data_IF_162304677953
#
_entry.id   IF_162304677953
#
_cell.length_a   1.000
_cell.length_b   1.000
_cell.length_c   1.000
_cell.angle_alpha   90.00
_cell.angle_beta   90.00
_cell.angle_gamma   90.00
#
_symmetry.space_group_name_H-M   'P 1'
#
loop_
_entity.id
_entity.type
_entity.pdbx_description
1 polymer ?
#
# COMPACT_ATOMS: atom_id res chain seq x y z
N UNK A 1 32.42 -9.53 39.67
CA UNK A 1 32.99 -10.84 40.17
C UNK A 1 32.39 -12.03 40.30
N UNK A 2 32.76 -12.94 38.96
CA UNK A 2 33.03 -14.50 39.28
C UNK A 2 33.14 -14.86 37.83
N UNK A 3 34.42 -14.85 37.46
CA UNK A 3 35.18 -15.86 36.71
C UNK A 3 34.71 -17.40 36.53
N UNK A 4 34.42 -17.57 35.06
CA UNK A 4 35.33 -19.12 34.69
C UNK A 4 35.33 -19.01 33.69
N UNK A 5 36.13 -20.31 33.20
CA UNK A 5 37.44 -20.28 32.72
C UNK A 5 37.49 -21.75 32.31
N UNK A 6 37.89 -22.03 31.22
CA UNK A 6 38.55 -23.09 30.81
C UNK A 6 37.66 -24.51 30.22
N UNK A 7 37.04 -24.67 28.67
CA UNK A 7 38.03 -26.22 28.39
C UNK A 7 38.27 -26.74 26.85
N UNK A 8 39.63 -26.56 26.62
CA UNK A 8 39.99 -26.99 25.15
C UNK A 8 39.50 -28.22 25.05
N UNK A 9 38.77 -28.94 23.75
CA UNK A 9 39.24 -29.90 23.54
C UNK A 9 39.34 -30.23 22.00
N UNK A 10 40.44 -30.33 21.21
CA UNK A 10 40.34 -30.72 20.06
C UNK A 10 39.88 -32.13 19.71
N UNK A 11 39.43 -32.88 19.05
CA UNK A 11 39.79 -34.25 18.01
C UNK A 11 39.25 -34.27 16.97
N UNK A 12 41.18 -34.55 16.14
CA UNK A 12 40.55 -34.81 14.63
C UNK A 12 40.10 -35.97 14.74
N UNK A 13 39.29 -36.08 13.76
CA UNK A 13 39.61 -37.45 13.24
C UNK A 13 39.07 -37.59 11.37
N UNK A 14 39.97 -37.53 11.32
CA UNK A 14 39.98 -38.10 9.06
C UNK A 14 39.50 -39.57 9.10
N UNK A 15 37.96 -39.21 8.78
CA UNK A 15 37.89 -40.73 7.64
C UNK A 15 37.58 -40.75 6.15
N UNK A 16 38.17 -41.42 5.92
CA UNK A 16 38.14 -41.11 4.12
C UNK A 16 37.10 -42.68 3.71
N UNK A 17 35.88 -42.02 3.29
CA UNK A 17 34.94 -43.27 3.31
C UNK A 17 33.71 -42.94 1.87
N UNK A 18 34.46 -43.62 0.74
CA UNK A 18 33.50 -44.36 -0.40
C UNK A 18 32.43 -42.89 -1.03
N UNK A 19 33.19 -42.53 -2.31
CA UNK A 19 31.72 -42.03 -3.24
C UNK A 19 30.85 -42.85 -3.18
N UNK A 20 29.86 -42.75 -2.68
CA UNK A 20 28.03 -42.98 -3.37
C UNK A 20 27.51 -42.46 -4.38
N UNK A 21 27.42 -42.56 -5.38
CA UNK A 21 26.68 -41.88 -6.69
C UNK A 21 25.48 -41.79 -6.57
N UNK A 22 25.15 -40.40 -5.84
CA UNK A 22 23.33 -40.96 -6.04
C UNK A 22 22.82 -40.04 -6.88
N UNK A 23 22.10 -41.02 -7.73
CA UNK A 23 21.20 -40.52 -8.99
C UNK A 23 20.72 -39.38 -8.56
N UNK A 24 20.96 -38.38 -9.80
CA UNK A 24 20.72 -36.85 -9.92
C UNK A 24 19.14 -36.95 -9.72
N UNK A 25 18.45 -36.04 -8.51
CA UNK A 25 17.61 -35.59 -8.59
C UNK A 25 17.20 -34.85 -9.52
N UNK A 26 16.74 -34.81 -10.59
CA UNK A 26 16.09 -33.60 -11.67
C UNK A 26 15.07 -32.65 -10.36
N UNK A 27 15.70 -32.37 -10.40
CA UNK A 27 15.68 -30.39 -9.88
C UNK A 27 15.01 -29.60 -11.16
N UNK A 28 13.56 -29.89 -11.27
CA UNK A 28 12.49 -29.59 -12.45
C UNK A 28 13.15 -27.90 -11.79
N UNK A 29 13.96 -27.28 -12.40
CA UNK A 29 13.99 -25.49 -11.98
C UNK A 29 12.46 -25.61 -12.44
N UNK A 30 11.98 -24.79 -11.61
CA UNK A 30 10.31 -23.77 -11.39
C UNK A 30 11.71 -22.53 -11.86
N UNK A 31 10.61 -22.27 -13.25
CA UNK A 31 11.48 -21.55 -14.16
C UNK A 31 10.80 -20.35 -13.30
N UNK A 32 11.51 -19.09 -12.75
CA UNK A 32 10.59 -17.45 -12.15
C UNK A 32 9.65 -17.38 -12.99
N UNK A 33 8.41 -16.98 -12.49
CA UNK A 33 7.52 -16.90 -13.13
C UNK A 33 7.37 -15.43 -13.35
N UNK A 34 7.95 -14.97 -14.97
CA UNK A 34 7.73 -13.28 -15.48
C UNK A 34 6.97 -12.91 -14.64
N UNK A 35 7.02 -11.39 -13.96
CA UNK A 35 5.99 -10.43 -13.31
C UNK A 35 5.28 -10.37 -14.80
N UNK A 36 4.10 -10.59 -14.45
CA UNK A 36 3.26 -10.06 -15.68
C UNK A 36 3.16 -8.61 -15.95
N UNK A 37 3.45 -7.78 -17.03
CA UNK A 37 3.28 -6.91 -17.27
C UNK A 37 1.76 -6.43 -16.54
N UNK A 38 1.66 -5.96 -15.96
CA UNK A 38 0.56 -4.73 -15.38
C UNK A 38 -0.05 -3.85 -16.50
N UNK A 39 -0.86 -3.98 -16.99
CA UNK A 39 -0.80 -2.72 -18.26
C UNK A 39 -0.76 -1.07 -17.45
N UNK A 40 -0.12 -0.31 -17.81
CA UNK A 40 0.13 1.08 -17.14
C UNK A 40 -1.60 1.72 -17.59
N UNK A 41 -1.49 2.29 -16.27
CA UNK A 41 -2.83 3.29 -15.85
C UNK A 41 -2.84 4.14 -16.69
N UNK A 42 -3.91 4.64 -17.19
CA UNK A 42 -4.31 5.43 -17.88
C UNK A 42 -5.23 6.63 -17.68
N UNK A 43 -4.93 8.02 -17.13
CA UNK A 43 -6.10 9.01 -16.28
C UNK A 43 -7.78 8.68 -16.93
N UNK A 44 -7.43 8.57 -18.90
CA UNK A 44 -9.01 8.92 -19.18
C UNK A 44 -9.71 7.20 -18.74
N UNK A 45 -8.98 6.46 -18.36
CA UNK A 45 -9.49 5.31 -17.88
C UNK A 45 -9.80 5.67 -16.64
N UNK A 46 -9.43 6.09 -15.42
CA UNK A 46 -9.75 6.54 -14.23
C UNK A 46 -11.12 8.06 -14.19
N UNK A 47 -11.14 8.05 -15.59
CA UNK A 47 -11.79 9.59 -15.44
C UNK A 47 -12.95 8.98 -15.57
N UNK A 48 -13.85 10.07 -14.48
CA UNK A 48 -15.22 9.79 -13.70
C UNK A 48 -15.21 9.90 -12.43
N UNK A 49 -16.87 9.74 -11.65
CA UNK A 49 -16.86 9.47 -10.15
C UNK A 49 -16.25 8.60 -9.77
N UNK A 50 -16.12 8.39 -8.42
CA UNK A 50 -15.88 7.05 -7.57
C UNK A 50 -16.17 7.38 -6.70
N UNK A 51 -17.01 6.15 -5.77
CA UNK A 51 -17.40 6.23 -4.84
C UNK A 51 -16.05 5.41 -3.77
N UNK A 52 -15.23 6.26 -2.69
CA UNK A 52 -14.65 5.54 -2.06
C UNK A 52 -14.72 5.00 -0.97
N UNK A 53 -14.41 3.87 -0.45
CA UNK A 53 -14.52 3.53 1.20
C UNK A 53 -12.93 3.16 1.68
N UNK A 54 -12.96 3.87 2.31
CA UNK A 54 -12.05 3.67 3.82
C UNK A 54 -12.22 3.15 4.79
N UNK A 55 -11.34 2.11 5.31
CA UNK A 55 -11.52 1.23 6.24
C UNK A 55 -9.95 1.62 7.21
N UNK A 56 -10.52 1.37 8.34
CA UNK A 56 -9.80 1.49 9.44
C UNK A 56 -9.09 0.23 9.40
N UNK A 57 -7.42 0.32 10.50
CA UNK A 57 -7.15 -1.36 10.37
C UNK A 57 -7.44 -2.49 10.53
N UNK A 58 -8.97 -2.36 11.80
CA UNK A 58 -9.82 -3.38 12.47
C UNK A 58 -11.12 -3.62 11.32
N UNK A 59 -11.27 -2.57 10.17
CA UNK A 59 -11.98 -2.80 9.76
C UNK A 59 -13.79 -2.58 10.10
N UNK A 60 -13.65 -1.95 11.60
CA UNK A 60 -15.04 -1.35 12.21
C UNK A 60 -15.24 -0.24 11.72
N UNK A 61 -14.54 0.89 11.39
CA UNK A 61 -14.76 2.17 10.72
C UNK A 61 -14.65 2.03 9.32
N UNK A 62 -15.74 2.69 8.65
CA UNK A 62 -15.58 2.92 7.24
C UNK A 62 -15.63 4.57 6.89
N UNK A 63 -15.27 5.04 6.08
CA UNK A 63 -15.35 6.54 5.89
C UNK A 63 -15.35 6.63 4.16
N UNK A 64 -16.63 7.02 3.88
CA UNK A 64 -17.27 6.81 2.00
C UNK A 64 -16.83 8.78 1.79
N UNK A 65 -16.37 8.22 0.97
CA UNK A 65 -15.71 9.56 0.04
C UNK A 65 -16.41 9.65 -1.42
N UNK A 66 -16.26 10.71 -1.93
CA UNK A 66 -16.26 10.79 -3.95
C UNK A 66 -14.97 11.46 -4.32
N UNK A 67 -14.71 10.81 -5.13
CA UNK A 67 -13.56 11.17 -5.84
C UNK A 67 -14.07 11.42 -7.08
N UNK A 68 -13.89 12.84 -8.01
CA UNK A 68 -14.15 13.03 -9.05
C UNK A 68 -12.75 13.36 -9.69
N UNK A 69 -12.50 12.16 -10.71
CA UNK A 69 -11.19 11.98 -11.35
C UNK A 69 -11.65 13.02 -12.82
N UNK A 70 -10.86 13.62 -13.67
CA UNK A 70 -10.29 13.94 -15.16
C UNK A 70 -9.47 13.51 -15.87
N UNK A 71 -9.76 13.75 -16.67
CA UNK A 71 -8.81 12.77 -17.69
C UNK A 71 -7.22 13.77 -17.97
N UNK A 72 -6.96 14.26 -17.20
CA UNK A 72 -5.51 14.68 -17.21
C UNK A 72 -4.95 15.32 -14.90
N UNK A 73 -4.19 15.59 -15.08
CA UNK A 73 -3.61 15.68 -13.74
C UNK A 73 -4.81 16.90 -13.09
N UNK A 74 -5.74 17.92 -13.47
CA UNK A 74 -6.13 19.19 -13.19
C UNK A 74 -7.37 18.67 -13.22
N UNK A 75 -8.17 19.58 -11.57
CA UNK A 75 -9.29 19.50 -11.54
C UNK A 75 -10.38 18.41 -10.92
N UNK A 76 -9.35 17.80 -10.34
CA UNK A 76 -9.15 16.01 -9.60
C UNK A 76 -10.35 17.26 -8.22
N UNK A 77 -11.54 16.28 -7.31
CA UNK A 77 -11.54 16.98 -6.21
C UNK A 77 -12.04 15.56 -5.43
N UNK A 78 -11.92 15.91 -4.03
CA UNK A 78 -12.74 14.59 -3.31
C UNK A 78 -13.72 15.44 -2.38
N UNK A 79 -14.90 14.74 -2.60
CA UNK A 79 -16.26 15.01 -1.79
C UNK A 79 -16.04 13.91 -0.72
N UNK A 80 -15.94 14.91 1.05
CA UNK A 80 -16.01 13.77 2.12
C UNK A 80 -17.62 13.59 2.34
N UNK A 81 -17.13 12.95 3.72
CA UNK A 81 -18.75 12.32 4.43
C UNK A 81 -19.46 13.90 4.92
N UNK A 82 -19.03 15.06 5.20
CA UNK A 82 -19.42 15.92 5.92
C UNK A 82 -19.68 16.66 4.58
N UNK A 83 -19.74 16.24 2.96
CA UNK A 83 -20.10 17.28 2.00
C UNK A 83 -19.48 18.52 1.93
N UNK A 84 -18.19 18.34 2.27
CA UNK A 84 -17.36 19.23 1.51
C UNK A 84 -16.03 18.51 1.04
N UNK A 85 -15.72 19.67 -0.01
CA UNK A 85 -15.15 19.18 -1.32
C UNK A 85 -13.47 20.05 -1.04
N UNK A 86 -13.12 18.91 -1.19
CA UNK A 86 -11.20 19.42 -1.41
C UNK A 86 -10.58 19.27 -2.85
N UNK A 87 -9.62 19.90 -3.22
CA UNK A 87 -9.10 19.87 -4.30
C UNK A 87 -7.83 18.29 -4.05
N UNK A 88 -7.86 17.54 -5.02
CA UNK A 88 -6.79 16.45 -4.84
C UNK A 88 -5.41 16.86 -6.07
N UNK A 89 -4.47 17.00 -5.61
CA UNK A 89 -3.33 16.77 -6.66
C UNK A 89 -3.05 15.24 -7.38
N UNK A 90 -2.20 15.20 -8.25
CA UNK A 90 -2.09 13.80 -9.03
C UNK A 90 -0.65 14.28 -8.52
N UNK A 91 0.11 13.26 -7.79
CA UNK A 91 1.16 13.13 -7.63
C UNK A 91 2.25 12.98 -8.43
N UNK A 92 1.98 11.28 -8.69
CA UNK A 92 2.15 10.44 -9.75
C UNK A 92 1.45 9.35 -10.43
N UNK A 93 1.09 9.29 -11.38
CA UNK A 93 1.09 7.96 -12.50
C UNK A 93 2.16 7.32 -13.25
N UNK A 94 2.24 5.70 -12.22
CA UNK A 94 3.13 5.14 -12.37
C UNK A 94 3.03 3.37 -12.43
N UNK A 95 3.53 3.22 -13.66
CA UNK A 95 2.57 1.64 -14.05
C UNK A 95 1.45 1.73 -14.18
N UNK A 96 1.24 0.65 -13.08
CA UNK A 96 -0.18 0.65 -12.60
C UNK A 96 -0.76 1.14 -11.63
N UNK A 97 0.08 2.54 -10.89
CA UNK A 97 -0.22 3.00 -9.79
C UNK A 97 -0.89 4.13 -10.13
N UNK A 98 -1.72 4.69 -9.29
CA UNK A 98 -1.65 6.64 -9.26
C UNK A 98 -1.67 6.93 -7.99
N UNK A 99 -1.31 7.81 -7.52
CA UNK A 99 -0.75 8.96 -6.20
C UNK A 99 -1.31 10.45 -6.29
N UNK A 100 -2.50 10.21 -5.21
CA UNK A 100 -3.26 11.09 -4.90
C UNK A 100 -2.78 12.10 -3.71
N UNK A 101 -3.17 13.28 -3.81
CA UNK A 101 -2.81 13.93 -2.77
C UNK A 101 -3.82 14.97 -2.27
N UNK A 102 -4.87 14.66 -1.56
CA UNK A 102 -5.91 15.73 -1.18
C UNK A 102 -5.17 16.69 -0.70
N UNK A 103 -6.04 18.30 -0.45
CA UNK A 103 -5.50 18.98 0.55
C UNK A 103 -5.83 18.62 1.64
N UNK A 104 -4.75 19.84 2.63
CA UNK A 104 -5.21 19.22 4.13
C UNK A 104 -6.62 19.32 4.22
N UNK A 105 -7.18 18.76 5.64
CA UNK A 105 -8.23 18.59 5.67
C UNK A 105 -8.73 18.34 7.25
N UNK A 106 -10.18 18.60 8.14
CA UNK A 106 -9.93 18.40 9.79
C UNK A 106 -11.09 17.14 9.08
N UNK A 107 -10.66 15.97 9.94
CA UNK A 107 -10.92 14.66 10.18
C UNK A 107 -12.32 14.76 10.25
N UNK A 108 -13.06 13.39 9.83
CA UNK A 108 -14.68 13.08 9.83
C UNK A 108 -13.96 12.60 11.30
N UNK A 109 -13.32 11.68 11.67
CA UNK A 109 -13.68 10.80 12.87
C UNK A 109 -13.12 11.22 14.00
N UNK A 110 -12.42 13.06 14.42
CA UNK A 110 -11.58 13.50 14.98
C UNK A 110 -11.87 14.70 14.86
N UNK A 111 -13.11 15.54 15.57
CA UNK A 111 -13.03 16.78 15.32
C UNK A 111 -11.89 17.81 16.03
N UNK A 112 -11.52 18.88 14.99
CA UNK A 112 -10.39 19.47 15.33
C UNK A 112 -8.95 19.35 14.89
N UNK A 113 -9.21 18.08 14.33
CA UNK A 113 -7.83 17.29 14.01
C UNK A 113 -7.34 17.56 12.44
N UNK A 114 -6.36 18.13 12.02
CA UNK A 114 -5.83 18.37 10.95
C UNK A 114 -5.51 16.66 10.35
N UNK A 115 -6.05 16.76 8.70
CA UNK A 115 -5.28 15.22 8.46
C UNK A 115 -4.77 15.44 7.06
N UNK A 116 -3.32 14.92 6.45
CA UNK A 116 -3.03 15.09 5.60
C UNK A 116 -2.84 13.22 4.77
N UNK A 117 -3.55 13.70 3.80
CA UNK A 117 -3.72 12.23 3.50
C UNK A 117 -3.04 11.76 1.97
N UNK A 118 -2.18 10.47 1.53
CA UNK A 118 -1.54 10.28 0.83
C UNK A 118 -2.47 9.03 -0.10
N UNK A 119 -2.80 9.12 -0.68
CA UNK A 119 -3.39 7.39 -1.71
C UNK A 119 -2.91 7.16 -2.77
N UNK A 120 -2.56 5.76 -2.38
CA UNK A 120 -1.67 5.26 -3.20
C UNK A 120 -3.22 3.92 -4.12
N UNK A 121 -3.55 3.98 -5.20
CA UNK A 121 -4.21 3.08 -5.73
C UNK A 121 -4.50 2.91 -7.04
N UNK A 122 -4.55 1.66 -7.58
CA UNK A 122 -4.90 1.11 -8.78
C UNK A 122 -5.93 0.81 -9.69
N UNK A 123 -5.83 0.56 -10.66
CA UNK A 123 -7.01 0.28 -11.29
C UNK A 123 -7.19 -1.50 -11.25
N UNK A 124 -8.07 -2.12 -11.01
CA UNK A 124 -8.39 -3.52 -10.78
C UNK A 124 -9.59 -4.17 -11.40
N UNK A 125 -10.04 -4.78 -12.10
CA UNK A 125 -11.24 -5.43 -12.46
C UNK A 125 -12.16 -4.23 -12.38
N UNK A 126 -12.28 -2.93 -13.08
CA UNK A 126 -13.02 -1.74 -12.95
C UNK A 126 -12.94 -1.07 -11.67
N UNK A 127 -12.11 -1.49 -10.43
CA UNK A 127 -12.46 -0.91 -9.08
C UNK A 127 -10.82 -0.18 -8.85
N UNK A 128 -10.89 1.06 -8.53
CA UNK A 128 -9.64 1.47 -7.72
C UNK A 128 -9.74 0.31 -6.30
N UNK A 129 -8.27 0.29 -5.80
CA UNK A 129 -7.86 -0.43 -4.59
C UNK A 129 -6.41 -0.02 -4.54
N UNK A 130 -6.36 0.14 -3.26
CA UNK A 130 -5.12 0.64 -2.71
C UNK A 130 -5.30 0.83 -1.57
N UNK A 131 -4.26 2.21 -0.85
CA UNK A 131 -3.84 2.03 0.45
C UNK A 131 -3.57 3.93 0.79
N UNK A 132 -4.38 4.64 1.64
CA UNK A 132 -4.75 5.58 2.22
C UNK A 132 -3.90 5.90 3.47
N UNK A 133 -2.43 6.28 3.17
CA UNK A 133 -1.68 6.73 4.64
C UNK A 133 -2.39 8.18 4.85
N UNK A 134 -3.15 8.33 6.26
CA UNK A 134 -3.59 9.78 6.90
C UNK A 134 -2.55 10.34 7.71
N UNK A 135 -1.74 10.85 7.70
CA UNK A 135 -1.17 11.53 8.83
C UNK A 135 -2.12 12.53 9.40
N UNK A 136 -2.35 12.67 10.84
CA UNK A 136 -3.27 13.37 12.04
C UNK A 136 -2.49 14.09 12.67
N UNK A 137 -2.51 15.45 12.70
CA UNK A 137 -1.70 16.43 13.58
C UNK A 137 -2.05 16.93 14.42
N UNK A 138 -1.71 16.51 15.88
CA UNK A 138 -2.01 16.61 17.44
C UNK A 138 -0.87 17.47 18.06
N UNK A 139 -2.44 17.49 18.91
CA UNK A 139 -1.13 18.17 20.14
C UNK A 139 -0.20 17.55 20.93
N UNK A 140 -0.26 16.35 20.82
CA UNK A 140 0.33 15.31 21.94
C UNK A 140 1.66 14.87 20.58
N UNK A 141 1.57 15.26 19.15
CA UNK A 141 2.58 14.38 18.23
C UNK A 141 1.63 14.10 16.73
N UNK A 142 2.39 14.23 16.16
CA UNK A 142 1.51 13.54 14.77
C UNK A 142 1.54 11.69 14.62
N UNK A 143 0.36 11.31 14.08
CA UNK A 143 0.28 9.68 14.05
C UNK A 143 -0.24 9.28 12.47
N UNK A 144 0.28 8.04 12.30
CA UNK A 144 -0.07 7.78 10.97
C UNK A 144 -0.83 6.84 11.23
N UNK A 145 -1.83 6.68 10.39
CA UNK A 145 -2.37 5.43 10.09
C UNK A 145 -2.85 4.61 8.36
N UNK A 146 -2.55 3.70 8.20
CA UNK A 146 -2.48 3.30 6.79
C UNK A 146 -3.53 2.37 6.71
N UNK A 147 -4.41 2.79 5.99
CA UNK A 147 -5.74 2.55 5.75
C UNK A 147 -6.27 2.00 4.12
N UNK A 148 -6.38 0.68 3.94
CA UNK A 148 -7.31 0.15 3.18
C UNK A 148 -8.26 0.65 2.27
N UNK A 149 -8.44 1.01 0.78
CA UNK A 149 -9.45 1.88 -0.10
C UNK A 149 -9.89 1.48 -0.99
N UNK A 150 -10.87 1.04 -1.55
CA UNK A 150 -11.46 0.75 -2.55
C UNK A 150 -12.54 1.60 -2.99
N UNK A 151 -12.48 1.94 -4.25
CA UNK A 151 -13.16 2.55 -5.40
C UNK A 151 -14.02 1.95 -6.28
N UNK A 152 -15.26 2.10 -6.00
CA UNK A 152 -16.09 1.61 -6.97
C UNK A 152 -16.89 3.24 -8.30
N UNK A 153 -17.09 2.78 -9.31
CA UNK A 153 -17.38 3.71 -10.15
C UNK A 153 -19.06 4.45 -9.63
N UNK A 154 -18.92 5.40 -9.21
CA UNK A 154 -20.18 5.98 -9.09
C UNK A 154 -21.35 6.44 -10.46
N UNK A 155 -22.68 5.55 -9.92
CA UNK A 155 -23.49 6.19 -11.25
C UNK A 155 -24.06 7.56 -11.63
#
# INVERSE_FOLDING_TARGET
MRRFAFFCCAAILVDCGKSEVQPARDTTAVAPATPESRAAISLADIAGKWRLRTMDEAGGNVVESELTATADTSGWTLTRPDRKTVPVRVVAVAGDSLVLEPAPYESALRKGVQVRARMVLRLQEGKLVGTTEARYTMSGGDSVAHRPTEGTRAP
#
